data_IF_958255108559
#
_entry.id   IF_958255108559
#
_cell.length_a   1.000
_cell.length_b   1.000
_cell.length_c   1.000
_cell.angle_alpha   90.00
_cell.angle_beta   90.00
_cell.angle_gamma   90.00
#
_symmetry.space_group_name_H-M   'P 1'
#
loop_
_entity.id
_entity.type
_entity.pdbx_description
1 polymer ?
#
# COMPACT_ATOMS: atom_id res chain seq x y z
N UNK A 1 -47.39 5.54 13.25
CA UNK A 1 -46.20 5.52 14.77
C UNK A 1 -45.43 4.11 14.22
N UNK A 2 -44.20 4.33 13.87
CA UNK A 2 -43.35 2.72 13.51
C UNK A 2 -41.67 3.09 14.09
N UNK A 3 -41.20 3.29 15.10
CA UNK A 3 -40.07 3.83 15.06
C UNK A 3 -39.23 2.96 15.19
N UNK A 4 -38.10 2.84 14.33
CA UNK A 4 -36.95 2.06 13.99
C UNK A 4 -35.54 2.68 13.97
N UNK A 5 -34.94 3.18 15.30
CA UNK A 5 -33.65 3.34 15.40
C UNK A 5 -32.59 2.58 15.94
N UNK A 6 -32.17 2.28 15.08
CA UNK A 6 -31.35 1.32 15.06
C UNK A 6 -29.60 2.77 15.17
N UNK A 7 -29.21 2.18 16.59
CA UNK A 7 -28.48 2.70 17.41
C UNK A 7 -27.04 1.51 16.92
N UNK A 8 -26.11 1.89 16.35
CA UNK A 8 -25.15 0.91 16.67
C UNK A 8 -23.79 1.90 16.58
N UNK A 9 -23.50 2.19 17.84
CA UNK A 9 -21.85 2.57 18.18
C UNK A 9 -21.22 0.80 17.95
N UNK A 10 -19.91 1.30 17.95
CA UNK A 10 -18.76 0.77 17.60
C UNK A 10 -18.86 -0.48 16.29
N UNK A 11 -17.79 -0.15 15.17
CA UNK A 11 -16.78 -1.60 15.34
C UNK A 11 -15.59 -0.33 14.64
N UNK A 12 -14.42 -0.91 15.16
CA UNK A 12 -13.31 -0.15 15.50
C UNK A 12 -12.25 -1.18 14.53
N UNK A 13 -11.23 -0.45 13.85
CA UNK A 13 -10.07 -1.16 12.70
C UNK A 13 -10.52 -1.77 11.72
N UNK A 14 -9.96 -2.06 10.17
CA UNK A 14 -8.51 -2.07 10.18
C UNK A 14 -8.01 -1.19 9.12
N UNK A 15 -6.42 -0.70 9.57
CA UNK A 15 -6.03 0.25 8.70
C UNK A 15 -5.39 -0.82 7.81
N UNK A 16 -4.97 0.35 6.76
CA UNK A 16 -4.06 -0.55 5.17
C UNK A 16 -3.27 1.02 4.87
N UNK A 17 -1.61 0.58 4.91
CA UNK A 17 -0.77 2.05 4.61
C UNK A 17 -0.41 1.88 3.00
N UNK A 18 -0.32 3.15 2.34
CA UNK A 18 0.22 3.88 1.19
C UNK A 18 0.45 4.88 1.04
N UNK A 19 1.90 5.03 0.50
CA UNK A 19 3.15 5.77 0.52
C UNK A 19 3.80 5.81 -0.66
N UNK A 20 4.15 7.35 -1.35
CA UNK A 20 4.52 7.42 -2.74
C UNK A 20 5.54 8.97 -2.76
N UNK A 21 6.47 9.49 -3.19
CA UNK A 21 7.55 10.00 -3.49
C UNK A 21 7.98 11.33 -4.58
N UNK A 22 7.92 12.40 -4.30
CA UNK A 22 8.24 13.27 -5.63
C UNK A 22 9.58 14.14 -5.92
N UNK A 23 10.38 14.61 -6.67
CA UNK A 23 9.85 15.17 -8.04
C UNK A 23 10.99 14.81 -8.86
N UNK A 24 11.09 15.63 -10.28
CA UNK A 24 10.11 15.87 -11.42
C UNK A 24 10.86 15.79 -12.33
N UNK A 25 9.92 15.25 -13.64
CA UNK A 25 10.64 15.69 -15.20
C UNK A 25 9.24 15.66 -15.77
N UNK A 26 9.54 16.16 -17.24
CA UNK A 26 8.43 16.61 -18.04
C UNK A 26 8.20 15.31 -19.35
N UNK A 27 6.90 15.53 -19.63
CA UNK A 27 6.02 14.95 -20.88
C UNK A 27 5.96 13.30 -20.92
N UNK A 28 4.85 12.44 -20.20
CA UNK A 28 3.33 12.70 -21.61
C UNK A 28 2.57 12.30 -20.82
N UNK A 29 1.43 12.32 -20.95
CA UNK A 29 0.22 11.47 -20.34
C UNK A 29 -0.36 11.50 -19.04
N UNK A 30 0.01 12.43 -18.01
CA UNK A 30 -0.43 12.67 -16.78
C UNK A 30 -1.90 13.13 -16.98
N UNK A 31 -2.53 12.46 -17.17
CA UNK A 31 -4.30 12.67 -16.34
C UNK A 31 -4.54 12.86 -14.77
N UNK A 32 -4.18 14.32 -15.30
CA UNK A 32 -4.38 15.40 -13.65
C UNK A 32 -5.39 15.03 -12.47
N UNK A 33 -4.87 14.39 -11.65
CA UNK A 33 -6.02 13.62 -11.24
C UNK A 33 -5.40 14.03 -9.77
N UNK A 34 -6.42 14.34 -8.49
CA UNK A 34 -6.05 14.29 -6.89
C UNK A 34 -5.25 13.43 -6.84
N UNK A 35 -4.07 13.05 -6.22
CA UNK A 35 -3.19 11.99 -5.54
C UNK A 35 -3.51 12.05 -4.50
N UNK A 36 -3.28 10.60 -4.17
CA UNK A 36 -4.40 9.98 -2.41
C UNK A 36 -3.66 11.20 -1.39
N UNK A 37 -2.89 11.95 -1.60
CA UNK A 37 -2.49 12.33 -0.40
C UNK A 37 -2.81 14.09 -0.33
N UNK A 38 -3.19 14.33 -1.58
CA UNK A 38 -4.27 15.70 -1.63
C UNK A 38 -5.62 15.72 -1.39
N UNK A 39 -6.05 14.37 -1.41
CA UNK A 39 -7.52 13.80 -0.96
C UNK A 39 -7.84 14.52 0.20
N UNK A 40 -8.68 15.49 0.50
CA UNK A 40 -9.24 16.96 1.06
C UNK A 40 -9.69 15.40 2.26
N UNK A 41 -10.85 14.32 1.82
CA UNK A 41 -11.75 13.37 3.04
C UNK A 41 -10.59 12.47 3.20
N UNK A 42 -9.28 12.43 3.02
CA UNK A 42 -8.00 11.09 3.53
C UNK A 42 -7.66 11.46 4.41
N UNK A 43 -7.17 13.21 5.04
CA UNK A 43 -6.05 13.31 5.69
C UNK A 43 -5.50 12.79 7.07
N UNK A 44 -7.22 12.76 7.58
CA UNK A 44 -6.94 11.40 8.95
C UNK A 44 -6.94 9.89 8.73
N UNK A 45 -6.72 9.42 7.54
CA UNK A 45 -6.07 8.45 7.20
C UNK A 45 -4.98 8.17 7.18
N UNK A 46 -3.94 9.26 6.86
CA UNK A 46 -3.04 9.53 5.95
C UNK A 46 -1.89 9.43 7.65
N UNK A 47 -2.10 9.05 8.43
CA UNK A 47 -1.21 8.39 9.35
C UNK A 47 -0.15 7.25 8.89
N UNK A 48 0.76 7.71 8.45
CA UNK A 48 1.72 6.95 8.48
C UNK A 48 2.94 5.48 8.85
N UNK A 49 2.73 6.18 10.07
CA UNK A 49 3.60 4.86 11.10
C UNK A 49 2.08 3.95 11.81
N UNK A 50 0.87 4.61 12.19
CA UNK A 50 0.01 4.28 12.21
C UNK A 50 -0.73 3.22 10.90
N UNK A 51 -0.53 2.89 10.28
CA UNK A 51 -1.34 1.97 9.21
C UNK A 51 -0.52 0.85 8.85
N UNK A 52 0.75 1.12 9.17
CA UNK A 52 2.08 -0.22 8.97
C UNK A 52 2.02 -0.92 10.21
N UNK A 53 1.87 -0.14 11.51
CA UNK A 53 2.11 -0.49 13.21
C UNK A 53 0.71 -1.97 13.35
N UNK A 54 -0.16 -1.94 12.21
CA UNK A 54 -1.31 -2.65 12.51
C UNK A 54 -1.06 -4.07 12.59
N UNK A 55 0.03 -4.49 11.73
CA UNK A 55 0.54 -5.69 11.32
C UNK A 55 1.98 -6.23 10.84
N UNK A 56 2.42 -7.09 11.64
CA UNK A 56 3.92 -7.42 11.08
C UNK A 56 3.83 -7.65 10.29
N UNK A 57 3.12 -8.02 8.46
CA UNK A 57 3.26 -8.30 7.35
C UNK A 57 2.17 -8.19 6.46
N UNK A 58 2.21 -8.30 5.41
CA UNK A 58 1.48 -7.31 4.26
C UNK A 58 1.66 -8.41 2.98
N UNK A 59 0.40 -8.55 2.76
CA UNK A 59 0.64 -9.18 1.40
C UNK A 59 0.55 -7.65 0.22
N UNK A 60 1.54 -7.98 -0.91
CA UNK A 60 0.88 -6.80 -2.44
C UNK A 60 -0.01 -7.36 -3.24
N UNK A 61 -1.83 -6.82 -2.52
CA UNK A 61 -2.97 -7.26 -3.58
C UNK A 61 -2.37 -6.78 -4.96
N UNK A 62 -2.47 -5.51 -5.45
CA UNK A 62 -2.35 -5.19 -6.28
C UNK A 62 -1.70 -3.84 -6.73
N UNK A 63 -1.71 -3.40 -7.66
CA UNK A 63 -0.58 -2.38 -8.29
C UNK A 63 -0.73 -1.51 -9.72
N UNK A 64 -0.38 -0.28 -9.64
CA UNK A 64 -0.78 0.66 -10.92
C UNK A 64 0.08 0.73 -11.76
N UNK A 65 1.53 0.17 -12.21
CA UNK A 65 3.07 0.52 -12.66
C UNK A 65 3.39 0.27 -13.12
N UNK A 66 3.81 0.15 -14.36
CA UNK A 66 4.78 -0.99 -15.06
C UNK A 66 5.84 -1.37 -14.50
N UNK A 67 6.18 -2.79 -13.66
CA UNK A 67 6.83 -3.36 -13.76
C UNK A 67 9.00 -3.66 -13.96
N UNK A 68 9.17 -2.51 -14.13
CA UNK A 68 10.53 -2.83 -15.19
C UNK A 68 11.53 -3.70 -14.14
N UNK A 69 11.95 -3.44 -12.72
CA UNK A 69 12.79 -3.87 -11.62
C UNK A 69 11.69 -5.24 -11.11
N UNK A 70 10.58 -5.11 -11.28
CA UNK A 70 9.80 -5.98 -10.20
C UNK A 70 9.15 -6.81 -10.82
N UNK A 71 9.33 -6.77 -12.59
CA UNK A 71 8.55 -7.98 -13.10
C UNK A 71 8.56 -9.42 -12.88
N UNK A 72 7.13 -9.94 -13.60
CA UNK A 72 7.46 -11.56 -13.63
C UNK A 72 7.29 -12.31 -11.62
N UNK A 73 7.08 -11.26 -11.15
CA UNK A 73 7.27 -11.50 -9.09
C UNK A 73 5.82 -11.94 -9.09
N UNK A 74 5.56 -13.01 -8.24
CA UNK A 74 3.47 -13.19 -7.46
C UNK A 74 3.90 -13.60 -6.36
N UNK A 75 2.96 -13.37 -5.63
CA UNK A 75 2.74 -13.65 -4.37
C UNK A 75 3.72 -12.92 -3.36
N UNK A 76 3.42 -11.63 -3.72
CA UNK A 76 4.68 -11.23 -2.91
C UNK A 76 4.39 -10.65 -1.63
N UNK A 77 5.07 -10.72 -0.20
CA UNK A 77 4.79 -10.70 1.23
C UNK A 77 5.77 -9.81 1.98
N UNK A 78 5.12 -8.84 2.24
CA UNK A 78 6.39 -7.78 3.05
C UNK A 78 6.35 -8.34 4.70
N UNK A 79 7.70 -8.43 5.01
CA UNK A 79 7.84 -8.72 6.25
C UNK A 79 8.60 -7.61 7.71
N UNK A 80 7.70 -6.60 8.49
CA UNK A 80 8.03 -6.04 9.33
C UNK A 80 9.31 -6.39 10.05
N UNK A 81 10.66 -5.91 10.22
CA UNK A 81 11.36 -6.23 11.26
C UNK A 81 11.33 -5.29 12.64
N UNK A 82 11.44 -3.84 11.71
CA UNK A 82 11.56 -2.85 12.72
C UNK A 82 10.52 -2.06 12.23
N UNK A 83 9.73 -0.74 13.01
CA UNK A 83 8.88 0.38 13.04
C UNK A 83 9.12 1.38 13.83
N UNK A 84 9.36 2.32 13.85
CA UNK A 84 8.98 3.63 14.47
C UNK A 84 8.14 4.79 13.54
N UNK A 85 8.59 6.46 14.34
CA UNK A 85 8.26 7.70 13.53
C UNK A 85 8.81 7.78 12.38
N UNK A 86 9.69 7.80 12.01
CA UNK A 86 11.19 8.05 11.30
C UNK A 86 11.25 7.00 9.77
N UNK A 87 10.64 6.09 10.18
CA UNK A 87 11.22 4.59 8.84
C UNK A 87 10.38 2.85 9.52
N UNK A 88 10.52 2.16 8.81
CA UNK A 88 10.98 0.75 8.93
C UNK A 88 11.86 0.22 7.76
N UNK A 89 12.36 -1.12 9.13
CA UNK A 89 12.84 -2.08 8.31
C UNK A 89 11.97 -3.28 7.84
N UNK A 90 12.37 -3.94 6.35
CA UNK A 90 11.11 -4.70 5.99
C UNK A 90 11.99 -5.56 4.68
N UNK A 91 11.50 -6.63 4.66
CA UNK A 91 11.38 -7.47 3.86
C UNK A 91 10.65 -8.13 2.68
N UNK A 92 10.70 -7.73 1.58
CA UNK A 92 9.88 -8.58 0.30
C UNK A 92 10.63 -10.09 0.34
N UNK A 93 9.45 -11.05 0.53
CA UNK A 93 9.47 -12.41 -0.12
C UNK A 93 8.47 -12.55 -1.42
N UNK A 94 9.01 -13.20 -2.28
CA UNK A 94 7.75 -13.28 -3.58
C UNK A 94 8.12 -14.63 -4.61
N UNK A 95 7.30 -15.09 -5.01
CA UNK A 95 7.39 -16.31 -6.00
C UNK A 95 7.59 -15.76 -7.67
N UNK A 96 8.65 -16.40 -8.29
CA UNK A 96 9.05 -15.85 -9.68
C UNK A 96 8.12 -16.49 -10.50
N UNK A 97 7.92 -16.24 -11.83
CA UNK A 97 7.20 -17.24 -12.68
C UNK A 97 7.27 -18.79 -13.04
N UNK A 98 8.45 -18.65 -12.99
CA UNK A 98 8.76 -20.20 -13.02
C UNK A 98 8.76 -20.63 -11.68
N UNK A 99 8.64 -20.28 -10.38
CA UNK A 99 8.17 -21.70 -9.35
C UNK A 99 9.64 -20.94 -8.47
N UNK A 100 10.35 -20.11 -8.92
CA UNK A 100 11.57 -20.13 -7.92
C UNK A 100 11.43 -18.84 -6.49
N UNK A 101 11.65 -18.75 -5.16
CA UNK A 101 11.72 -18.03 -4.81
C UNK A 101 12.54 -16.97 -4.35
N UNK A 102 12.17 -15.86 -4.29
CA UNK A 102 13.27 -14.71 -4.27
C UNK A 102 12.97 -13.84 -2.78
N UNK A 103 13.78 -12.81 -2.49
CA UNK A 103 13.76 -11.87 -0.98
C UNK A 103 14.34 -10.92 -1.89
N UNK A 104 13.72 -9.87 -0.82
CA UNK A 104 14.85 -8.61 -1.03
C UNK A 104 14.58 -7.35 0.06
N UNK A 105 15.62 -7.24 0.75
CA UNK A 105 15.64 -6.39 1.89
C UNK A 105 15.55 -4.85 1.83
N UNK A 106 14.54 -4.04 2.60
CA UNK A 106 14.42 -2.55 2.14
C UNK A 106 14.53 -1.46 3.35
N UNK A 107 15.07 -0.59 3.32
CA UNK A 107 15.17 0.27 4.29
C UNK A 107 13.97 1.75 3.58
N UNK A 108 13.35 1.52 4.80
CA UNK A 108 12.39 3.18 4.04
C UNK A 108 12.11 4.12 5.48
N UNK A 109 11.96 5.22 4.65
CA UNK A 109 11.72 6.08 5.74
C UNK A 109 10.50 7.09 5.45
N UNK A 110 10.14 7.08 6.58
CA UNK A 110 8.42 8.00 6.80
C UNK A 110 9.21 9.74 6.22
N UNK A 111 8.49 10.50 5.68
CA UNK A 111 8.38 12.03 5.73
C UNK A 111 7.18 12.13 5.26
N UNK A 112 6.74 13.71 5.51
CA UNK A 112 5.78 14.17 5.23
C UNK A 112 5.75 15.02 3.10
N UNK A 113 4.37 14.62 2.59
CA UNK A 113 4.44 15.08 1.28
C UNK A 113 4.46 16.98 1.84
N UNK A 114 4.80 17.88 0.45
CA UNK A 114 4.06 19.13 0.72
C UNK A 114 2.51 19.35 0.87
N UNK A 115 2.46 20.58 1.30
CA UNK A 115 0.58 20.72 1.26
C UNK A 115 0.42 21.66 0.15
N UNK A 116 -0.64 21.32 -0.96
CA UNK A 116 -1.21 22.17 -1.83
C UNK A 116 -2.24 22.90 -0.89
N UNK A 117 -2.51 22.60 0.34
CA UNK A 117 -4.00 23.60 1.22
C UNK A 117 -3.38 23.47 2.50
N UNK A 118 -3.34 24.36 3.11
CA UNK A 118 -3.34 24.61 4.73
C UNK A 118 -4.52 23.93 5.01
N UNK A 119 -4.38 23.10 6.42
CA UNK A 119 -2.96 23.26 7.32
C UNK A 119 -1.89 22.60 7.29
N UNK A 120 -0.46 22.69 7.35
CA UNK A 120 0.57 22.07 7.73
C UNK A 120 0.14 20.61 8.09
N UNK A 121 0.92 20.03 7.17
CA UNK A 121 0.72 18.56 7.92
C UNK A 121 1.55 18.03 9.49
N UNK A 122 1.17 18.00 10.86
CA UNK A 122 1.77 17.52 11.52
C UNK A 122 2.61 16.02 11.38
N UNK A 123 1.83 15.37 10.78
CA UNK A 123 2.34 14.18 10.83
C UNK A 123 2.93 13.50 9.55
N UNK A 124 3.98 12.01 9.25
CA UNK A 124 4.21 11.80 7.95
C UNK A 124 2.96 11.05 7.22
N UNK A 125 3.28 10.83 6.25
CA UNK A 125 2.49 10.29 5.22
C UNK A 125 2.69 9.62 4.06
N UNK A 126 3.92 9.88 3.58
CA UNK A 126 4.51 8.88 2.41
C UNK A 126 6.06 8.19 2.67
N UNK A 127 6.56 7.22 2.27
CA UNK A 127 7.60 6.51 1.85
C UNK A 127 8.62 6.99 1.46
N UNK A 128 10.01 6.98 1.71
CA UNK A 128 11.20 7.17 0.79
C UNK A 128 11.89 5.61 0.44
N UNK A 129 11.89 4.71 -0.46
CA UNK A 129 12.28 3.00 -0.24
C UNK A 129 13.59 4.12 -0.95
N UNK A 130 14.82 3.25 -0.63
CA UNK A 130 16.18 3.55 -1.73
C UNK A 130 15.56 2.79 -3.14
N UNK A 131 16.26 3.02 -4.45
CA UNK A 131 16.37 2.41 -5.50
C UNK A 131 15.32 2.61 -6.29
N UNK A 132 14.08 3.25 -6.11
CA UNK A 132 12.75 3.28 -6.57
C UNK A 132 12.43 4.48 -7.14
N UNK A 133 11.78 4.72 -8.72
CA UNK A 133 12.06 6.20 -8.93
C UNK A 133 10.42 6.02 -9.72
N UNK A 134 9.55 6.73 -9.02
CA UNK A 134 8.31 6.90 -9.50
C UNK A 134 7.19 7.05 -8.56
N UNK A 135 5.95 7.11 -9.08
CA UNK A 135 4.67 6.72 -8.04
C UNK A 135 3.72 5.98 -7.95
N UNK A 136 4.65 4.49 -7.63
CA UNK A 136 3.67 3.44 -7.93
C UNK A 136 2.39 3.60 -6.61
N UNK A 137 1.16 3.52 -7.13
CA UNK A 137 0.67 2.71 -6.07
C UNK A 137 0.35 1.68 -6.13
N UNK A 138 0.82 0.93 -4.97
CA UNK A 138 0.12 -0.64 -4.75
C UNK A 138 -1.11 -0.46 -3.65
N UNK A 139 -1.45 -1.69 -3.59
CA UNK A 139 -2.47 -1.95 -2.27
C UNK A 139 -2.05 -2.85 -1.36
N UNK A 140 -1.83 -2.97 0.09
CA UNK A 140 -1.20 -3.55 0.89
C UNK A 140 -2.85 -4.00 1.27
N UNK A 141 -2.74 -5.29 1.97
CA UNK A 141 -3.70 -6.22 2.77
C UNK A 141 -2.88 -6.87 4.18
N UNK A 142 -3.26 -6.52 5.04
CA UNK A 142 -2.78 -7.32 6.13
C UNK A 142 -2.52 -9.61 6.16
N UNK A 143 -1.96 -9.59 6.77
CA UNK A 143 -1.86 -11.15 7.00
C UNK A 143 -3.13 -11.65 7.56
N UNK A 144 -3.65 -12.57 7.02
CA UNK A 144 -4.65 -13.59 6.56
C UNK A 144 -5.83 -12.40 6.02
N UNK A 145 -5.62 -12.23 4.79
CA UNK A 145 -6.98 -11.42 4.03
C UNK A 145 -7.73 -12.51 4.36
N UNK A 146 -9.32 -12.28 4.14
CA UNK A 146 -10.23 -13.09 4.06
C UNK A 146 -11.38 -13.01 2.82
N UNK A 147 -10.13 -12.73 1.57
CA UNK A 147 -10.99 -12.62 0.71
C UNK A 147 -9.59 -12.18 -0.16
N UNK A 148 -9.55 -13.02 -1.35
CA UNK A 148 -8.63 -12.29 -2.80
C UNK A 148 -9.23 -10.86 -3.39
N UNK A 149 -10.39 -10.61 -3.04
CA UNK A 149 -10.72 -9.06 -3.38
C UNK A 149 -10.98 -8.16 -2.26
N UNK A 150 -10.53 -6.93 -3.27
CA UNK A 150 -9.70 -5.95 -2.32
C UNK A 150 -11.57 -5.00 -1.93
N UNK A 151 -11.55 -5.33 -0.94
CA UNK A 151 -12.53 -4.06 -0.22
C UNK A 151 -13.28 -3.21 -0.66
N UNK A 152 -14.53 -3.23 -0.99
CA UNK A 152 -15.14 -1.97 -2.08
C UNK A 152 -14.95 -1.04 -1.48
N UNK A 153 -14.72 -0.37 -0.42
CA UNK A 153 -14.45 1.23 -0.09
C UNK A 153 -12.52 1.57 -0.42
N UNK A 154 -11.63 -0.03 -0.25
CA UNK A 154 -10.22 0.70 -0.57
C UNK A 154 -10.25 0.40 -2.36
N UNK A 155 -10.88 -0.48 -3.11
CA UNK A 155 -11.11 -0.58 -4.47
C UNK A 155 -11.68 1.25 -4.99
N UNK A 156 -12.36 1.42 -4.33
CA UNK A 156 -13.10 2.92 -4.96
C UNK A 156 -12.60 4.16 -4.67
N UNK A 157 -11.62 3.98 -3.46
CA UNK A 157 -10.43 4.84 -3.19
C UNK A 157 -9.16 4.64 -4.23
N UNK A 158 -8.73 3.38 -4.36
CA UNK A 158 -7.82 2.60 -5.55
C UNK A 158 -7.90 3.42 -6.53
N UNK A 159 -9.42 3.29 -7.41
CA UNK A 159 -9.98 3.79 -8.79
C UNK A 159 -9.72 5.09 -8.43
N UNK A 160 -10.12 5.78 -7.79
CA UNK A 160 -10.10 7.34 -7.66
C UNK A 160 -8.78 8.00 -7.90
N UNK A 161 -7.78 7.57 -6.96
CA UNK A 161 -6.54 7.82 -7.14
C UNK A 161 -5.02 7.62 -7.76
N UNK A 162 -5.77 6.00 -8.49
CA UNK A 162 -4.52 5.33 -8.69
C UNK A 162 -4.58 4.91 -9.85
N UNK A 163 -6.37 4.59 -10.37
CA UNK A 163 -6.47 3.67 -11.60
C UNK A 163 -6.97 4.86 -12.98
N UNK A 164 -6.27 5.97 -13.02
CA UNK A 164 -6.67 6.64 -14.21
C UNK A 164 -5.99 6.20 -15.74
N UNK A 165 -4.68 5.58 -15.22
CA UNK A 165 -4.65 4.78 -16.85
C UNK A 165 -5.13 3.40 -16.75
N UNK A 166 -5.83 2.71 -16.14
CA UNK A 166 -6.58 1.65 -16.56
C UNK A 166 -5.64 0.34 -16.06
N UNK A 167 -4.50 0.84 -15.52
CA UNK A 167 -3.54 -0.22 -15.44
C UNK A 167 -3.56 -0.66 -13.77
N UNK A 168 -3.92 -1.98 -13.45
CA UNK A 168 -4.22 -2.63 -12.51
C UNK A 168 -3.84 -3.96 -12.55
N UNK A 169 -2.38 -4.31 -12.06
CA UNK A 169 -2.03 -6.21 -12.27
C UNK A 169 -2.49 -6.37 -10.63
N UNK A 170 -2.96 -7.38 -10.35
CA UNK A 170 -2.96 -8.34 -9.13
C UNK A 170 -2.19 -8.94 -8.97
N UNK A 171 -1.47 -9.30 -8.16
CA UNK A 171 -0.19 -9.92 -7.54
C UNK A 171 -0.54 -10.80 -6.44
N UNK A 172 -1.41 -10.50 -5.77
CA UNK A 172 -2.30 -11.88 -4.65
C UNK A 172 -3.26 -12.91 -5.26
N UNK A 173 -3.28 -13.76 -4.94
CA UNK A 173 -4.08 -14.72 -5.50
C UNK A 173 -4.56 -15.76 -4.09
N UNK A 174 -5.59 -16.75 -4.62
CA UNK A 174 -5.71 -17.50 -3.47
C UNK A 174 -4.56 -18.93 -2.95
N UNK A 175 -3.86 -18.98 -4.37
CA UNK A 175 -2.75 -19.45 -4.07
C UNK A 175 -1.80 -19.33 -3.80
N UNK A 176 -1.41 -18.26 -2.96
CA UNK A 176 -0.66 -16.92 -2.17
C UNK A 176 -0.48 -17.96 -0.59
N UNK A 177 0.23 -18.93 -0.59
CA UNK A 177 0.75 -19.54 0.87
C UNK A 177 2.16 -18.72 1.59
N UNK A 178 1.82 -17.99 2.54
CA UNK A 178 2.84 -17.56 3.27
C UNK A 178 4.36 -18.38 4.01
N UNK A 179 3.26 -19.10 4.80
CA UNK A 179 4.06 -20.60 5.56
C UNK A 179 5.04 -21.09 4.32
N UNK A 180 4.52 -21.61 2.96
CA UNK A 180 5.13 -22.33 1.75
C UNK A 180 6.22 -20.91 1.28
N UNK A 181 6.04 -20.14 1.44
CA UNK A 181 7.10 -18.60 0.61
C UNK A 181 8.04 -18.23 1.51
N UNK A 182 7.86 -18.48 3.22
CA UNK A 182 9.02 -18.46 3.93
C UNK A 182 9.80 -19.40 4.07
N UNK A 183 9.24 -21.20 3.77
CA UNK A 183 10.21 -22.43 4.49
C UNK A 183 11.33 -22.06 4.06
N UNK A 184 11.69 -21.51 2.75
CA UNK A 184 12.85 -21.58 1.97
C UNK A 184 13.79 -20.62 2.69
N UNK A 185 13.44 -19.83 3.97
CA UNK A 185 14.57 -19.12 4.28
C UNK A 185 14.37 -19.42 6.04
N UNK A 186 13.76 -20.07 6.48
CA UNK A 186 13.76 -20.59 7.61
C UNK A 186 15.26 -21.79 8.18
#
# INVERSE_FOLDING_TARGET
MAHSVITMHSLIAYAALLLAMTLPFIEIGAHAGFRIDEEPNYYEDQDIYRAFNISRGFWLHTQNFQRSQTSGRKCTYFDIHSIDKDGMNYTSYYTFMNGTKGKMPYFGRFYKTPTVIPPERTISNALNVSETSGYPCMVLVSDQPTTIFMPRGCKHRFNQACNRSGISEQIYEDSCDKTELLKTWR
#
